data_IF_660814516000
#
_entry.id   IF_660814516000
#
_cell.length_a   1.000
_cell.length_b   1.000
_cell.length_c   1.000
_cell.angle_alpha   90.00
_cell.angle_beta   90.00
_cell.angle_gamma   90.00
#
_symmetry.space_group_name_H-M   'P 1'
#
loop_
_entity.id
_entity.type
_entity.pdbx_description
1 polymer ?
#
# COMPACT_ATOMS: atom_id res chain seq x y z
N UNK A 1 35.66 -3.66 8.28
CA UNK A 1 34.46 -3.80 7.12
C UNK A 1 34.42 -4.73 6.58
N UNK A 2 33.18 -5.84 7.40
CA UNK A 2 33.09 -7.05 7.01
C UNK A 2 32.52 -6.89 5.22
N UNK A 3 33.57 -7.96 4.26
CA UNK A 3 33.02 -7.85 3.23
C UNK A 3 31.75 -8.27 2.69
N UNK A 4 30.76 -8.11 2.93
CA UNK A 4 29.01 -8.33 2.53
C UNK A 4 29.11 -8.60 1.53
N UNK A 5 28.81 -9.45 1.04
CA UNK A 5 28.16 -9.80 -0.50
C UNK A 5 27.02 -9.09 -1.03
N UNK A 6 26.98 -8.02 -1.94
CA UNK A 6 25.65 -7.23 -2.06
C UNK A 6 24.61 -7.80 -1.62
N UNK A 7 24.19 -8.84 -2.01
CA UNK A 7 22.72 -9.05 -2.26
C UNK A 7 22.83 -9.43 -0.46
N UNK A 8 23.37 -9.57 0.11
CA UNK A 8 23.36 -9.90 1.59
C UNK A 8 23.27 -8.36 2.74
N UNK A 9 24.31 -7.55 1.80
CA UNK A 9 24.09 -6.60 2.40
C UNK A 9 22.33 -5.68 2.02
N UNK A 10 21.92 -6.04 0.88
CA UNK A 10 20.15 -5.39 0.53
C UNK A 10 19.04 -6.34 1.54
N UNK A 11 19.82 -7.42 1.59
CA UNK A 11 18.71 -8.05 3.00
C UNK A 11 18.65 -7.56 3.90
N UNK A 12 20.17 -7.72 4.21
CA UNK A 12 20.27 -6.81 5.66
C UNK A 12 19.94 -6.00 5.90
N UNK A 13 19.83 -4.83 4.83
CA UNK A 13 19.46 -3.41 5.09
C UNK A 13 17.92 -3.20 5.24
N UNK A 14 17.08 -4.33 4.29
CA UNK A 14 15.29 -4.33 3.98
C UNK A 14 15.31 -4.54 5.29
N UNK A 15 15.18 -5.93 6.09
CA UNK A 15 15.24 -6.35 7.08
C UNK A 15 15.92 -5.43 8.07
N UNK A 16 16.62 -5.20 8.23
CA UNK A 16 16.63 -4.10 9.69
C UNK A 16 15.76 -2.74 9.58
N UNK A 17 15.76 -2.22 8.51
CA UNK A 17 14.84 -1.26 8.10
C UNK A 17 12.95 -1.20 8.25
N UNK A 18 12.65 -2.60 7.65
CA UNK A 18 11.29 -2.74 8.07
C UNK A 18 11.25 -3.56 9.41
N UNK A 19 12.33 -3.85 10.50
CA UNK A 19 12.24 -4.10 11.80
C UNK A 19 12.57 -3.23 12.60
N UNK A 20 13.18 -2.09 12.48
CA UNK A 20 12.84 -0.71 12.85
C UNK A 20 11.73 -0.40 12.65
N UNK A 21 11.37 -0.08 11.81
CA UNK A 21 9.56 0.76 11.25
C UNK A 21 8.79 0.06 12.45
N UNK A 22 8.93 -1.50 12.60
CA UNK A 22 8.34 -2.19 13.39
C UNK A 22 7.96 -1.95 15.15
N UNK A 23 9.52 -1.48 15.13
CA UNK A 23 9.86 -1.34 16.57
C UNK A 23 9.36 0.13 17.18
N UNK A 24 9.68 1.20 16.16
CA UNK A 24 9.10 2.59 16.45
C UNK A 24 7.08 2.28 16.31
N UNK A 25 7.01 1.81 15.16
CA UNK A 25 5.55 1.73 15.04
C UNK A 25 4.61 1.27 16.12
N UNK A 26 5.05 -0.40 16.75
CA UNK A 26 3.80 -0.47 17.92
C UNK A 26 4.92 -0.71 19.15
N UNK A 27 5.98 -0.15 19.56
CA UNK A 27 6.56 0.41 20.99
C UNK A 27 6.26 2.18 20.70
N UNK A 28 5.98 3.07 20.35
CA UNK A 28 5.30 4.29 20.15
C UNK A 28 3.91 4.53 20.47
N UNK A 29 3.30 3.67 19.51
CA UNK A 29 2.29 3.24 19.27
C UNK A 29 1.14 4.61 18.82
N UNK A 30 1.92 5.52 17.98
CA UNK A 30 0.64 6.57 17.55
C UNK A 30 -0.28 6.36 16.55
N UNK A 31 -1.31 6.88 16.08
CA UNK A 31 -2.45 6.62 15.43
C UNK A 31 -2.39 6.37 13.63
N UNK A 32 -2.03 5.39 13.41
CA UNK A 32 -1.91 5.30 12.23
C UNK A 32 -0.56 4.27 12.16
N UNK A 33 1.06 4.28 12.90
CA UNK A 33 1.84 3.66 12.99
C UNK A 33 2.12 2.38 12.41
N UNK A 34 0.90 1.68 12.28
CA UNK A 34 0.94 0.26 11.78
C UNK A 34 1.43 0.70 10.18
N UNK A 35 1.33 1.52 9.38
CA UNK A 35 1.37 2.17 8.54
C UNK A 35 2.91 2.50 7.76
N UNK A 36 3.66 2.84 8.88
CA UNK A 36 5.49 2.65 8.75
C UNK A 36 5.78 1.98 8.19
N UNK A 37 5.76 0.80 8.84
CA UNK A 37 6.46 -0.50 8.57
C UNK A 37 5.91 -1.13 7.00
N UNK A 38 4.61 -0.55 6.46
CA UNK A 38 4.44 -0.83 5.06
C UNK A 38 5.10 0.08 4.09
N UNK A 39 4.96 1.34 4.34
CA UNK A 39 5.78 2.16 3.58
C UNK A 39 7.00 2.03 3.36
N UNK A 40 7.80 1.58 4.94
CA UNK A 40 9.42 1.32 4.35
C UNK A 40 9.42 0.19 2.91
N UNK A 41 8.58 -0.93 3.64
CA UNK A 41 8.73 -2.38 2.99
C UNK A 41 8.81 -1.87 1.42
N UNK A 42 7.60 -1.10 1.12
CA UNK A 42 7.44 -0.61 -0.09
C UNK A 42 8.54 0.27 -0.73
N UNK A 43 9.65 1.60 0.08
CA UNK A 43 9.62 2.09 -0.43
C UNK A 43 11.25 1.73 -0.82
N UNK A 44 11.35 0.55 0.20
CA UNK A 44 12.88 -0.41 -0.48
C UNK A 44 12.56 -1.60 -1.80
N UNK A 45 11.36 -1.81 -1.79
CA UNK A 45 11.33 -2.47 -2.83
C UNK A 45 11.22 -1.53 -4.46
N UNK A 46 10.41 -0.47 -4.55
CA UNK A 46 9.97 0.30 -5.32
C UNK A 46 11.67 1.37 -5.82
N UNK A 47 12.37 1.75 -4.67
CA UNK A 47 13.12 2.93 -5.24
C UNK A 47 14.84 2.08 -4.92
N UNK A 48 15.62 1.70 -5.27
CA UNK A 48 17.07 1.04 -5.72
C UNK A 48 18.18 2.19 -4.44
N UNK A 49 17.74 3.44 -4.92
CA UNK A 49 18.92 4.15 -3.82
C UNK A 49 18.39 5.81 -3.61
N UNK A 50 18.78 6.22 -1.93
CA UNK A 50 18.20 7.54 -1.64
C UNK A 50 19.16 8.67 -2.69
N UNK A 51 18.61 8.73 -3.46
CA UNK A 51 19.18 9.98 -4.31
C UNK A 51 18.34 11.75 -3.61
N UNK A 52 18.91 12.38 -3.96
CA UNK A 52 18.28 13.83 -3.23
C UNK A 52 16.75 13.79 -3.86
N UNK A 53 16.89 13.82 -5.22
CA UNK A 53 15.86 14.07 -6.03
C UNK A 53 14.84 12.65 -5.41
N UNK A 54 14.93 11.48 -5.43
CA UNK A 54 13.99 10.64 -4.73
C UNK A 54 13.69 11.00 -3.12
N UNK A 55 14.64 11.36 -2.31
CA UNK A 55 14.36 11.95 -1.03
C UNK A 55 12.92 13.05 -0.98
N UNK A 56 13.19 14.28 -2.10
CA UNK A 56 12.37 15.27 -2.63
C UNK A 56 11.03 14.80 -2.75
N UNK A 57 11.39 14.04 -3.85
CA UNK A 57 9.57 13.25 -4.24
C UNK A 57 8.72 12.71 -3.53
N UNK A 58 9.53 11.66 -2.29
CA UNK A 58 8.86 11.05 -1.26
C UNK A 58 8.32 11.75 -0.44
N UNK A 59 9.01 12.65 0.17
CA UNK A 59 8.46 14.05 1.05
C UNK A 59 7.69 14.74 0.83
N UNK A 60 7.57 15.24 -0.51
CA UNK A 60 6.55 16.05 -1.38
C UNK A 60 5.34 15.47 -1.41
N UNK A 61 5.42 14.01 -1.90
CA UNK A 61 4.16 12.83 -2.05
C UNK A 61 3.41 12.55 -0.52
N UNK A 62 4.09 12.42 0.29
CA UNK A 62 3.94 12.03 1.44
C UNK A 62 2.85 13.80 2.13
N UNK A 63 3.54 14.74 1.90
CA UNK A 63 3.02 16.27 2.34
C UNK A 63 2.07 16.34 1.49
N UNK A 64 2.38 16.48 0.49
CA UNK A 64 0.76 17.24 -0.74
C UNK A 64 -0.46 16.09 -0.92
N UNK A 65 -0.50 15.52 -0.73
CA UNK A 65 -1.21 14.30 -0.64
C UNK A 65 -2.21 13.94 0.74
N UNK A 66 -1.83 14.32 2.14
CA UNK A 66 -2.56 14.63 2.76
C UNK A 66 -3.03 15.70 2.76
N UNK A 67 -2.58 17.07 2.31
CA UNK A 67 -2.57 18.22 2.35
C UNK A 67 -4.08 18.64 1.77
N UNK A 68 -4.25 17.40 0.27
CA UNK A 68 -5.06 17.36 -0.43
C UNK A 68 -6.06 16.93 0.16
N UNK A 69 -6.08 15.60 0.40
CA UNK A 69 -7.08 14.95 1.44
C UNK A 69 -7.67 15.54 2.78
N UNK A 70 -7.00 16.61 3.26
CA UNK A 70 -7.67 17.80 4.49
C UNK A 70 -8.39 18.53 3.72
N UNK A 71 -7.99 19.09 2.73
CA UNK A 71 -8.31 19.85 1.79
C UNK A 71 -10.42 19.68 1.33
N UNK A 72 -10.32 18.22 0.70
CA UNK A 72 -11.47 17.90 0.65
C UNK A 72 -12.30 17.54 1.87
N UNK A 73 -11.50 17.35 3.11
CA UNK A 73 -12.20 16.61 4.03
C UNK A 73 -12.98 18.25 5.04
N UNK A 74 -12.04 19.06 5.14
CA UNK A 74 -12.73 20.26 5.48
C UNK A 74 -13.74 21.41 4.81
N UNK A 75 -14.98 21.25 5.22
CA UNK A 75 -15.85 22.20 5.08
C UNK A 75 -16.87 21.32 4.06
N UNK A 76 -16.60 20.59 3.39
CA UNK A 76 -17.20 19.38 2.26
C UNK A 76 -18.02 18.47 2.96
N UNK A 77 -17.22 17.96 4.30
CA UNK A 77 -17.50 16.79 4.76
C UNK A 77 -19.35 16.82 5.18
N UNK A 78 -20.31 18.33 5.36
CA UNK A 78 -21.45 18.43 5.36
C UNK A 78 -22.15 18.18 4.21
N UNK A 79 -21.67 18.05 2.71
CA UNK A 79 -22.02 17.62 1.75
C UNK A 79 -22.01 16.23 1.00
N UNK A 80 -22.53 15.40 1.37
CA UNK A 80 -21.78 13.95 0.91
C UNK A 80 -21.67 13.42 -0.51
N UNK A 81 -22.86 14.00 -0.93
CA UNK A 81 -22.56 13.34 -3.03
C UNK A 81 -21.29 14.44 -3.03
N UNK A 82 -21.45 15.77 -2.32
CA UNK A 82 -19.90 16.47 -3.26
C UNK A 82 -18.80 15.73 -2.84
N UNK A 83 -18.80 15.31 -1.59
CA UNK A 83 -17.45 14.81 -0.90
C UNK A 83 -17.06 13.74 -2.14
N UNK A 84 -18.29 12.72 -2.06
CA UNK A 84 -17.77 11.71 -3.08
C UNK A 84 -17.49 11.83 -4.23
N UNK A 85 -18.21 12.83 -4.95
CA UNK A 85 -17.38 12.86 -6.25
C UNK A 85 -15.54 12.96 -6.51
N UNK A 86 -15.80 14.02 -5.41
CA UNK A 86 -14.25 14.58 -5.16
C UNK A 86 -13.34 13.44 -4.72
N UNK A 87 -13.79 12.72 -3.77
CA UNK A 87 -13.08 11.40 -3.23
C UNK A 87 -13.20 10.67 -4.53
N UNK A 88 -14.15 10.02 -5.41
CA UNK A 88 -14.10 9.37 -6.83
C UNK A 88 -13.08 10.16 -8.06
N UNK A 89 -13.40 11.54 -8.14
CA UNK A 89 -12.32 12.21 -8.61
C UNK A 89 -10.67 11.86 -8.49
N UNK A 90 -10.36 11.88 -7.11
CA UNK A 90 -8.50 12.01 -6.01
C UNK A 90 -8.78 10.44 -6.48
N UNK A 91 -9.60 9.52 -6.50
CA UNK A 91 -9.46 8.05 -6.83
C UNK A 91 -8.86 7.90 -8.22
N UNK A 92 -10.05 8.55 -9.10
CA UNK A 92 -9.59 8.35 -10.53
C UNK A 92 -7.74 8.81 -10.49
N UNK A 93 -7.37 9.58 -10.43
CA UNK A 93 -6.29 10.22 -10.60
C UNK A 93 -4.68 9.60 -9.89
N UNK A 94 -5.10 8.84 -8.61
CA UNK A 94 -4.25 8.02 -7.62
C UNK A 94 -4.22 6.88 -8.54
N UNK A 95 -5.10 6.31 -9.35
CA UNK A 95 -5.41 5.15 -10.48
C UNK A 95 -4.43 5.38 -11.65
N UNK A 96 -4.56 6.54 -11.87
CA UNK A 96 -4.16 7.40 -13.49
C UNK A 96 -2.58 7.29 -13.36
N UNK A 97 -2.04 7.95 -11.89
CA UNK A 97 -0.67 8.01 -11.41
C UNK A 97 -0.11 6.74 -11.04
N UNK A 98 -0.72 5.45 -10.81
CA UNK A 98 0.17 4.62 -10.08
C UNK A 98 0.68 3.57 -11.56
N UNK A 99 0.00 3.89 -12.47
CA UNK A 99 0.65 3.18 -13.67
C UNK A 99 2.18 3.67 -14.29
N UNK A 100 2.47 4.64 -13.40
CA UNK A 100 3.53 5.39 -13.63
C UNK A 100 4.62 4.94 -12.78
N UNK A 101 5.43 4.41 -13.16
CA UNK A 101 6.76 3.81 -11.57
C UNK A 101 7.17 5.08 -11.07
N UNK A 102 7.26 6.62 -11.98
CA UNK A 102 7.36 7.60 -11.04
C UNK A 102 6.51 7.60 -9.99
N UNK A 103 5.51 7.73 -10.35
CA UNK A 103 4.02 8.17 -10.02
C UNK A 103 3.47 7.15 -8.97
N UNK A 104 3.86 6.02 -9.17
CA UNK A 104 3.41 4.64 -7.84
C UNK A 104 3.27 5.08 -6.45
N UNK A 105 4.67 5.76 -5.87
CA UNK A 105 4.11 5.86 -4.42
C UNK A 105 3.31 7.17 -4.12
N UNK A 106 3.40 8.04 -4.58
CA UNK A 106 2.62 9.18 -4.43
C UNK A 106 0.88 8.87 -4.72
N UNK A 107 0.81 8.33 -5.58
CA UNK A 107 -0.75 7.49 -6.16
C UNK A 107 -1.29 6.53 -5.23
N UNK A 108 -0.19 6.03 -4.17
CA UNK A 108 -0.28 4.97 -3.13
C UNK A 108 -0.35 5.61 -1.80
N UNK A 109 0.02 6.63 -1.72
CA UNK A 109 -0.46 7.77 -0.36
C UNK A 109 -1.75 8.26 -0.38
N UNK A 110 -1.78 8.95 -2.09
CA UNK A 110 -2.86 9.41 -2.12
C UNK A 110 -4.43 8.94 -1.96
N UNK A 111 -4.50 7.35 -2.24
CA UNK A 111 -5.55 6.62 -2.16
C UNK A 111 -5.42 6.57 -0.79
N UNK A 112 -4.65 6.03 0.01
CA UNK A 112 -4.94 6.11 1.36
C UNK A 112 -5.37 7.15 2.39
N UNK A 113 -4.64 7.84 2.00
CA UNK A 113 -4.86 9.72 2.45
C UNK A 113 -6.66 10.26 2.01
N UNK A 114 -6.98 10.00 0.43
CA UNK A 114 -8.32 10.31 0.26
C UNK A 114 -9.33 9.73 0.92
N UNK A 115 -9.03 8.49 0.93
CA UNK A 115 -10.01 7.75 1.36
C UNK A 115 -10.45 7.69 2.81
N UNK A 116 -9.07 7.27 3.81
CA UNK A 116 -8.99 7.68 5.08
C UNK A 116 -9.40 9.23 5.85
N UNK A 117 -9.16 10.30 5.64
CA UNK A 117 -9.16 11.45 6.05
C UNK A 117 -10.07 12.04 5.87
N UNK A 118 -10.95 12.19 4.39
CA UNK A 118 -11.85 12.93 4.53
C UNK A 118 -13.31 12.00 4.79
N UNK A 119 -13.34 10.52 4.64
CA UNK A 119 -13.86 9.05 6.08
C UNK A 119 -13.89 9.97 7.54
N UNK A 120 -12.85 9.92 8.25
CA UNK A 120 -13.07 10.88 9.26
C UNK A 120 -13.60 12.10 9.37
N UNK A 121 -13.38 12.75 8.52
CA UNK A 121 -13.88 14.10 8.37
C UNK A 121 -15.29 13.69 8.76
N UNK A 122 -16.12 13.61 7.71
CA UNK A 122 -17.66 13.23 8.35
C UNK A 122 -17.65 12.54 9.51
N UNK A 123 -16.96 11.51 10.17
CA UNK A 123 -17.42 11.63 11.72
C UNK A 123 -17.06 12.22 12.75
N UNK A 124 -15.84 12.95 12.72
CA UNK A 124 -15.22 14.47 13.61
C UNK A 124 -13.91 15.01 13.19
N UNK A 125 -13.61 16.65 12.72
CA UNK A 125 -13.06 17.36 12.02
C UNK A 125 -12.16 16.95 12.60
N UNK A 126 -11.78 17.04 13.85
CA UNK A 126 -10.58 17.09 14.91
C UNK A 126 -9.42 15.90 14.33
N UNK A 127 -10.49 14.25 14.34
CA UNK A 127 -10.14 12.98 14.34
C UNK A 127 -9.65 12.97 12.21
N UNK A 128 -9.90 13.39 11.53
CA UNK A 128 -9.25 13.89 10.19
C UNK A 128 -7.77 14.64 10.19
N UNK A 129 -7.82 14.95 11.34
CA UNK A 129 -6.44 16.17 11.26
C UNK A 129 -5.25 15.58 12.26
N UNK A 130 -6.10 14.97 13.42
CA UNK A 130 -5.08 14.12 13.95
C UNK A 130 -4.94 12.58 13.12
N UNK A 131 -5.62 11.75 12.28
CA UNK A 131 -4.82 11.18 11.40
C UNK A 131 -4.16 11.58 10.23
N UNK A 132 -4.32 12.89 9.33
CA UNK A 132 -3.29 13.19 8.68
C UNK A 132 -2.06 13.56 9.14
N UNK A 133 -1.89 13.85 10.62
CA UNK A 133 -0.69 14.09 11.43
C UNK A 133 -0.41 12.63 11.33
N UNK A 134 -0.73 11.37 11.80
CA UNK A 134 -0.43 10.13 11.60
C UNK A 134 0.41 10.00 10.74
N UNK A 135 -0.35 10.12 9.57
CA UNK A 135 0.01 9.39 8.01
C UNK A 135 1.21 10.34 7.73
N UNK A 136 1.39 11.24 7.82
CA UNK A 136 2.68 12.21 7.53
C UNK A 136 3.77 11.84 8.29
N UNK A 137 3.49 11.86 10.08
CA UNK A 137 4.74 11.25 10.93
C UNK A 137 5.09 9.73 10.09
N UNK A 138 4.30 9.26 10.00
CA UNK A 138 4.20 7.50 9.26
C UNK A 138 5.33 7.63 7.82
N UNK A 139 4.93 8.64 7.29
CA UNK A 139 5.53 8.33 5.80
C UNK A 139 6.81 8.93 5.75
N UNK A 140 7.46 10.64 6.40
CA UNK A 140 8.20 10.90 6.95
C UNK A 140 9.63 9.77 7.91
N UNK A 141 9.04 9.22 8.89
CA UNK A 141 9.06 8.52 8.94
C UNK A 141 9.69 7.22 8.30
N UNK A 142 9.03 6.86 7.85
CA UNK A 142 9.25 6.18 6.43
C UNK A 142 10.71 6.30 5.60
N UNK A 143 10.97 7.57 5.22
CA UNK A 143 11.45 7.90 4.38
C UNK A 143 12.82 8.16 5.00
N UNK A 144 12.89 8.99 6.37
CA UNK A 144 14.04 8.88 7.27
C UNK A 144 14.85 7.64 7.63
N UNK A 145 13.67 6.37 7.92
CA UNK A 145 14.31 5.24 8.09
C UNK A 145 14.93 4.42 6.82
N UNK A 146 14.76 4.95 5.29
CA UNK A 146 15.00 4.23 4.01
C UNK A 146 16.54 5.05 4.13
N UNK A 147 16.57 6.54 4.49
CA UNK A 147 17.43 7.01 3.87
C UNK A 147 18.67 6.70 5.15
N UNK A 148 18.29 6.64 6.36
CA UNK A 148 19.64 6.38 7.35
C UNK A 148 19.84 4.72 7.18
N UNK A 149 19.16 3.87 6.85
CA UNK A 149 19.45 2.54 6.41
C UNK A 149 20.18 2.51 5.09
N UNK A 150 20.50 3.47 4.40
CA UNK A 150 21.50 3.41 3.26
C UNK A 150 22.62 4.09 3.17
N UNK A 151 22.67 5.18 4.80
CA UNK A 151 24.08 6.02 5.39
C UNK A 151 25.32 4.79 5.77
N UNK A 152 23.86 4.01 6.79
CA UNK A 152 24.44 2.79 7.17
C UNK A 152 24.95 1.60 6.84
N UNK A 153 24.24 1.28 5.99
CA UNK A 153 24.59 -0.03 4.84
C UNK A 153 24.57 0.62 3.34
N UNK A 154 26.07 1.74 2.66
CA UNK A 154 26.19 2.10 1.60
C UNK A 154 25.64 1.09 0.84
N UNK A 155 25.83 1.41 -0.47
CA UNK A 155 25.51 0.76 -1.92
C UNK A 155 27.42 0.42 -2.14
N UNK A 156 27.85 -0.61 -2.96
CA UNK A 156 29.20 -0.68 -3.13
C UNK A 156 29.27 0.16 -4.37
N UNK A 157 30.00 1.24 -4.73
CA UNK A 157 30.50 1.70 -5.67
C UNK A 157 30.56 1.30 -7.12
N UNK A 158 30.15 0.06 -7.63
CA UNK A 158 29.80 -0.85 -8.82
C UNK A 158 28.53 -1.01 -9.55
N UNK A 159 27.60 -0.41 -8.94
CA UNK A 159 25.98 -0.28 -9.55
C UNK A 159 25.74 1.12 -9.68
N UNK A 160 26.65 1.42 -11.08
CA UNK A 160 26.46 2.38 -12.20
C UNK A 160 25.41 1.89 -13.03
N UNK A 161 24.11 1.26 -12.59
CA UNK A 161 22.88 0.44 -13.37
C UNK A 161 21.77 1.14 -12.88
N UNK A 162 21.72 2.48 -12.25
CA UNK A 162 19.91 2.75 -12.60
C UNK A 162 19.91 3.18 -13.70
N UNK A 163 19.32 2.51 -14.81
CA UNK A 163 18.42 3.04 -16.27
C UNK A 163 18.18 4.63 -15.99
N UNK A 164 18.71 4.94 -16.74
CA UNK A 164 18.70 6.65 -17.36
C UNK A 164 16.84 6.30 -17.32
N UNK A 165 16.20 7.10 -16.60
CA UNK A 165 14.26 7.79 -16.76
C UNK A 165 14.42 8.00 -18.07
N UNK A 166 14.11 7.15 -19.52
CA UNK A 166 13.80 7.87 -20.34
C UNK A 166 12.13 8.43 -20.02
N UNK A 167 11.70 9.44 -19.88
CA UNK A 167 10.71 9.70 -20.02
C UNK A 167 9.88 9.67 -20.90
N UNK A 168 9.35 8.59 -21.36
CA UNK A 168 8.79 8.13 -22.49
C UNK A 168 7.82 9.33 -22.92
N UNK A 169 7.91 9.92 -24.03
CA UNK A 169 7.09 10.78 -24.54
C UNK A 169 5.43 10.51 -24.39
N UNK A 170 4.24 10.50 -23.86
CA UNK A 170 3.54 9.75 -23.48
C UNK A 170 2.92 9.99 -24.96
N UNK A 171 2.66 8.72 -25.61
CA UNK A 171 2.26 8.82 -27.01
C UNK A 171 0.54 8.85 -26.71
N UNK A 172 -0.26 9.45 -27.47
CA UNK A 172 -1.65 9.39 -27.19
C UNK A 172 -2.32 8.17 -26.76
N UNK A 173 -2.09 7.04 -27.38
CA UNK A 173 -2.64 5.87 -27.28
C UNK A 173 -2.34 5.35 -25.30
N UNK A 174 -0.83 5.58 -24.72
CA UNK A 174 -0.77 5.47 -23.72
C UNK A 174 -1.37 5.82 -22.66
N UNK A 175 -2.02 7.36 -23.10
CA UNK A 175 -2.66 8.27 -22.74
C UNK A 175 -3.68 7.49 -22.02
N UNK A 176 -4.35 7.17 -23.26
CA UNK A 176 -5.94 7.01 -23.60
C UNK A 176 -6.28 5.45 -23.38
N UNK A 177 -5.21 4.38 -22.98
CA UNK A 177 -4.78 3.46 -22.33
C UNK A 177 -5.05 3.56 -20.62
N UNK A 178 -4.10 4.35 -20.06
CA UNK A 178 -4.27 4.74 -19.12
C UNK A 178 -5.62 5.37 -17.89
N UNK A 179 -5.92 5.90 -18.70
CA UNK A 179 -7.47 6.75 -18.89
C UNK A 179 -7.96 5.68 -18.51
N UNK A 180 -8.83 4.76 -19.38
CA UNK A 180 -9.54 3.77 -19.29
C UNK A 180 -9.38 2.76 -17.77
N UNK A 181 -7.86 2.68 -17.66
CA UNK A 181 -7.70 1.79 -16.78
C UNK A 181 -7.92 1.81 -15.37
N UNK A 182 -7.71 3.26 -15.04
CA UNK A 182 -7.97 4.02 -14.45
C UNK A 182 -9.71 4.35 -14.05
N UNK A 183 -9.99 4.50 -14.53
CA UNK A 183 -12.00 4.28 -15.16
C UNK A 183 -11.88 3.39 -15.07
N UNK A 184 -12.00 1.92 -15.50
CA UNK A 184 -12.33 0.23 -14.74
C UNK A 184 -11.93 0.16 -13.39
N UNK A 185 -10.75 0.93 -12.44
CA UNK A 185 -10.44 0.60 -11.26
C UNK A 185 -11.44 1.52 -10.39
N UNK A 186 -11.98 2.43 -11.03
CA UNK A 186 -12.52 3.52 -10.35
C UNK A 186 -14.10 2.75 -9.88
N UNK A 187 -14.60 2.24 -11.85
CA UNK A 187 -15.82 1.20 -11.38
C UNK A 187 -16.27 0.39 -10.74
N UNK A 188 -14.94 -0.23 -10.60
CA UNK A 188 -14.75 -1.49 -9.65
C UNK A 188 -14.99 -1.04 -8.36
N UNK A 189 -14.26 0.18 -7.75
CA UNK A 189 -13.81 -0.02 -6.34
C UNK A 189 -14.83 1.13 -5.65
N UNK A 190 -14.94 1.67 -6.93
CA UNK A 190 -16.24 3.44 -5.64
C UNK A 190 -17.29 2.77 -5.26
N UNK A 191 -18.33 1.77 -5.76
CA UNK A 191 -18.97 1.29 -5.23
C UNK A 191 -19.24 1.09 -3.64
N UNK A 192 -18.17 -0.17 -3.65
CA UNK A 192 -17.47 -0.58 -2.32
C UNK A 192 -17.37 1.17 -1.29
N UNK A 193 -16.35 2.13 -1.50
CA UNK A 193 -16.57 3.10 -1.23
C UNK A 193 -17.28 3.97 -1.01
N UNK A 194 -18.30 4.21 -1.85
CA UNK A 194 -19.59 4.98 -1.50
C UNK A 194 -20.34 3.97 -0.61
N UNK A 195 -20.61 2.77 -0.07
CA UNK A 195 -21.38 2.00 0.53
C UNK A 195 -20.34 2.44 2.04
N UNK A 196 -18.92 2.30 2.39
CA UNK A 196 -18.05 2.54 4.00
C UNK A 196 -18.82 3.96 3.70
N UNK A 197 -18.63 5.04 3.24
CA UNK A 197 -19.11 6.46 3.32
C UNK A 197 -20.53 6.50 3.88
N UNK A 198 -21.62 5.91 3.27
CA UNK A 198 -22.85 6.04 3.78
C UNK A 198 -23.11 5.26 4.90
N UNK A 199 -23.16 4.08 5.21
CA UNK A 199 -22.87 3.09 6.12
C UNK A 199 -22.18 3.09 7.65
N UNK A 200 -21.25 3.80 6.95
CA UNK A 200 -20.16 4.08 8.12
C UNK A 200 -20.08 2.71 8.85
N UNK A 201 -20.04 1.41 8.46
CA UNK A 201 -19.92 0.27 9.36
C UNK A 201 -18.57 0.56 10.62
N UNK A 202 -19.09 -0.35 11.89
CA UNK A 202 -17.78 0.07 12.84
C UNK A 202 -16.59 -0.62 12.25
N UNK A 203 -15.71 0.48 12.62
CA UNK A 203 -13.96 -0.53 12.13
C UNK A 203 -13.68 -0.48 10.89
N UNK A 204 -14.68 0.64 9.89
CA UNK A 204 -14.43 0.84 8.28
C UNK A 204 -12.82 1.07 8.35
N UNK A 205 -12.52 1.84 8.72
CA UNK A 205 -11.14 2.88 8.47
C UNK A 205 -9.70 1.74 7.87
N UNK A 206 -9.59 0.62 8.91
CA UNK A 206 -8.47 -0.02 8.39
C UNK A 206 -9.02 -0.75 7.08
N UNK A 207 -10.76 -1.52 6.74
CA UNK A 207 -10.82 -1.80 5.58
C UNK A 207 -11.06 -1.03 4.56
N UNK A 208 -11.21 0.38 4.89
CA UNK A 208 -10.81 0.89 3.31
C UNK A 208 -9.80 1.39 3.34
N UNK A 209 -8.92 1.31 3.93
CA UNK A 209 -6.82 1.07 3.24
C UNK A 209 -6.54 0.05 2.72
N UNK A 210 -6.90 -1.18 3.42
CA UNK A 210 -6.62 -2.06 2.36
C UNK A 210 -7.84 -2.17 1.01
N UNK A 211 -8.87 -1.69 0.98
CA UNK A 211 -9.46 -1.97 -0.29
C UNK A 211 -8.96 -0.66 -1.19
N UNK A 212 -8.27 0.40 -0.96
CA UNK A 212 -7.23 1.48 -1.80
C UNK A 212 -5.93 0.76 -2.09
N UNK A 213 -5.56 0.13 -1.53
CA UNK A 213 -4.13 -0.77 -1.92
C UNK A 213 -4.56 -1.47 -2.63
N UNK A 214 -5.41 -2.86 -2.85
CA UNK A 214 -6.21 -3.51 -3.22
C UNK A 214 -6.16 -3.22 -4.69
N UNK A 215 -7.22 -1.97 -4.65
CA UNK A 215 -7.84 -1.50 -5.78
C UNK A 215 -6.89 -0.74 -6.74
N UNK A 216 -6.15 -0.33 -6.10
CA UNK A 216 -4.48 0.24 -7.13
C UNK A 216 -3.96 -1.04 -7.89
N UNK A 217 -3.95 -1.70 -6.62
CA UNK A 217 -3.09 -3.68 -8.02
C UNK A 217 -4.41 -4.12 -8.78
N UNK A 218 -5.25 -3.65 -8.58
CA UNK A 218 -6.37 -4.14 -9.65
C UNK A 218 -6.04 -2.87 -10.89
N UNK A 219 -5.71 -1.49 -10.80
CA UNK A 219 -5.55 -0.93 -12.28
C UNK A 219 -4.43 -1.48 -13.05
N UNK A 220 -3.70 -2.82 -12.70
CA UNK A 220 -2.50 -3.09 -13.52
C UNK A 220 -3.25 -4.42 -14.28
N UNK A 221 -4.14 -4.87 -13.48
CA UNK A 221 -4.76 -5.58 -14.71
C UNK A 221 -5.55 -6.42 -16.06
N UNK A 222 -4.27 -5.81 -16.36
CA UNK A 222 -4.38 -6.51 -18.16
C UNK A 222 -4.47 -7.72 -18.68
N UNK A 223 -4.51 -8.97 -17.61
CA UNK A 223 -4.88 -10.15 -17.99
C UNK A 223 -5.59 -10.66 -16.74
N UNK A 224 -6.37 -12.38 -16.67
CA UNK A 224 -6.69 -12.70 -15.93
C UNK A 224 -5.68 -13.46 -15.32
N UNK A 225 -4.81 -13.98 -15.16
CA UNK A 225 -3.35 -14.51 -14.82
C UNK A 225 -2.57 -13.46 -13.64
N UNK A 226 -2.51 -11.94 -14.41
CA UNK A 226 -2.83 -10.96 -12.97
C UNK A 226 -3.79 -11.40 -11.99
N UNK A 227 -5.06 -10.56 -12.21
CA UNK A 227 -6.16 -11.46 -11.09
C UNK A 227 -6.00 -12.43 -10.70
N UNK A 228 -5.16 -13.99 -10.63
CA UNK A 228 -5.03 -14.87 -10.67
C UNK A 228 -4.17 -14.72 -9.32
N UNK A 229 -3.01 -13.96 -9.31
CA UNK A 229 -2.04 -13.66 -9.02
C UNK A 229 -2.42 -12.57 -7.85
N UNK A 230 -2.87 -11.76 -7.74
CA UNK A 230 -3.40 -10.65 -6.51
C UNK A 230 -4.34 -11.51 -5.49
N UNK A 231 -5.36 -12.42 -6.19
CA UNK A 231 -5.78 -13.04 -5.21
C UNK A 231 -4.64 -14.00 -4.51
N UNK A 232 -3.99 -14.73 -5.32
CA UNK A 232 -2.98 -15.86 -4.54
C UNK A 232 -2.25 -15.25 -3.52
N UNK A 233 -1.29 -13.81 -3.95
CA UNK A 233 -0.93 -13.08 -2.84
C UNK A 233 -1.37 -12.56 -2.09
N UNK A 234 -2.66 -11.87 -2.00
CA UNK A 234 -3.42 -11.21 -1.21
C UNK A 234 -3.94 -12.38 -0.08
N UNK A 235 -4.35 -13.71 -0.78
CA UNK A 235 -4.71 -14.85 -0.08
C UNK A 235 -3.51 -15.38 0.99
N UNK A 236 -2.62 -15.23 0.93
CA UNK A 236 -1.48 -16.20 1.53
C UNK A 236 -1.01 -14.79 3.09
N UNK A 237 -0.67 -13.69 2.10
CA UNK A 237 -0.37 -12.63 3.14
C UNK A 237 -1.85 -12.25 4.09
N UNK A 238 -2.39 -12.79 3.75
CA UNK A 238 -3.66 -12.90 4.81
C UNK A 238 -3.89 -14.08 5.97
N UNK A 239 -3.53 -14.70 5.44
CA UNK A 239 -3.31 -16.36 5.82
C UNK A 239 -1.77 -15.80 7.11
N UNK A 240 -1.17 -15.70 6.35
CA UNK A 240 0.20 -15.17 7.30
C UNK A 240 -0.79 -14.24 8.40
N UNK A 241 -1.01 -12.92 7.92
CA UNK A 241 -1.63 -11.88 8.96
C UNK A 241 -1.92 -12.96 10.15
N UNK A 242 -3.27 -13.57 10.07
CA UNK A 242 -3.95 -14.10 10.80
C UNK A 242 -2.88 -15.43 11.86
N UNK A 243 -2.83 -16.14 10.95
CA UNK A 243 -1.19 -16.59 11.96
C UNK A 243 -0.56 -16.16 13.09
N UNK A 244 0.19 -14.95 12.18
CA UNK A 244 1.05 -13.95 13.38
C UNK A 244 0.58 -13.06 14.28
N UNK A 245 -1.31 -12.82 14.16
CA UNK A 245 -1.79 -12.22 15.13
C UNK A 245 -2.63 -13.37 16.61
N UNK A 246 -2.57 -14.33 15.71
CA UNK A 246 -3.25 -15.61 16.87
C UNK A 246 -1.79 -15.80 18.02
N UNK A 247 -0.66 -16.10 16.77
CA UNK A 247 0.63 -16.43 17.92
C UNK A 247 1.24 -15.28 19.30
N UNK A 248 0.38 -13.78 18.69
CA UNK A 248 0.86 -12.71 19.66
C UNK A 248 -0.09 -12.94 20.29
N UNK A 249 -1.22 -12.93 19.73
CA UNK A 249 -2.69 -12.85 21.23
C UNK A 249 -2.04 -13.95 22.13
N UNK A 250 -1.69 -15.42 21.74
CA UNK A 250 -1.44 -16.23 22.71
C UNK A 250 0.11 -16.21 23.66
N UNK A 251 0.86 -15.50 23.06
CA UNK A 251 2.31 -14.56 23.69
C UNK A 251 2.20 -13.26 23.15
N UNK A 252 1.75 -12.50 23.74
CA UNK A 252 1.48 -11.07 24.08
C UNK A 252 2.93 -10.33 24.84
N UNK A 253 3.90 -10.64 24.13
CA UNK A 253 5.25 -10.20 24.22
C UNK A 253 6.07 -9.14 23.51
N UNK A 254 6.25 -8.19 23.48
CA UNK A 254 6.65 -7.20 22.29
C UNK A 254 8.36 -7.99 22.09
N UNK A 255 9.15 -7.99 22.53
CA UNK A 255 9.80 -8.69 22.11
C UNK A 255 9.78 -10.30 21.22
N UNK A 256 8.61 -11.03 21.53
CA UNK A 256 8.51 -11.84 20.62
C UNK A 256 7.72 -11.42 19.43
N UNK A 257 6.81 -10.41 19.40
CA UNK A 257 6.32 -9.76 18.55
C UNK A 257 7.80 -9.44 17.66
N UNK A 258 8.93 -8.81 17.77
CA UNK A 258 9.71 -8.18 17.53
C UNK A 258 10.89 -9.95 16.63
N UNK A 259 10.90 -10.67 17.24
CA UNK A 259 11.53 -12.15 16.97
C UNK A 259 10.70 -12.37 15.77
N UNK A 260 9.11 -12.47 16.07
CA UNK A 260 8.66 -13.29 15.17
C UNK A 260 8.89 -12.44 13.80
N UNK A 261 8.64 -10.85 13.73
CA UNK A 261 8.00 -10.13 12.61
C UNK A 261 9.56 -10.40 11.65
N UNK A 262 10.79 -9.95 12.55
CA UNK A 262 12.33 -9.78 12.07
C UNK A 262 12.41 -11.38 11.29
N UNK A 263 11.96 -12.59 11.77
CA UNK A 263 12.38 -13.84 11.07
C UNK A 263 10.90 -13.71 9.61
N UNK A 264 9.86 -13.47 9.83
CA UNK A 264 9.05 -13.03 8.79
C UNK A 264 9.98 -12.18 7.34
N UNK A 265 10.21 -11.02 7.72
CA UNK A 265 10.65 -10.38 6.93
C UNK A 265 12.16 -10.32 6.54
N UNK A 266 12.86 -11.54 6.90
CA UNK A 266 14.22 -12.23 6.56
C UNK A 266 14.11 -13.14 5.75
N UNK A 267 13.26 -13.90 5.90
CA UNK A 267 12.80 -14.96 4.86
C UNK A 267 11.87 -14.37 3.59
N UNK A 268 11.23 -12.76 4.00
CA UNK A 268 10.70 -12.52 2.87
C UNK A 268 11.91 -11.75 1.57
N UNK A 269 12.61 -10.96 2.67
CA UNK A 269 14.25 -9.82 2.17
C UNK A 269 14.76 -11.18 1.15
N UNK A 270 15.55 -12.45 1.97
CA UNK A 270 15.85 -13.52 1.10
C UNK A 270 15.46 -13.75 -0.36
N UNK A 271 14.00 -14.17 -0.10
CA UNK A 271 13.57 -14.52 -1.56
C UNK A 271 13.01 -12.99 -2.48
N UNK A 272 12.80 -11.93 -1.69
CA UNK A 272 13.28 -10.79 -2.89
C UNK A 272 14.38 -10.82 -3.85
N UNK A 273 15.70 -10.54 -2.98
CA UNK A 273 16.64 -9.99 -3.85
C UNK A 273 17.29 -11.65 -4.29
N UNK A 274 17.19 -13.02 -4.20
CA UNK A 274 17.75 -14.08 -4.19
C UNK A 274 17.02 -14.71 -5.83
N UNK A 275 15.54 -14.47 -5.91
CA UNK A 275 14.34 -14.74 -6.66
C UNK A 275 14.00 -13.73 -7.57
N UNK A 276 14.71 -12.85 -8.27
CA UNK A 276 14.27 -11.27 -8.44
C UNK A 276 13.00 -11.80 -9.67
N UNK A 277 12.73 -12.64 -10.29
CA UNK A 277 11.66 -12.91 -11.26
C UNK A 277 10.12 -13.39 -10.33
N UNK A 278 10.14 -13.90 -9.08
CA UNK A 278 9.27 -13.79 -8.56
C UNK A 278 9.46 -12.94 -7.18
N UNK A 279 10.22 -11.35 -7.19
CA UNK A 279 10.18 -10.48 -6.09
C UNK A 279 9.04 -9.84 -5.85
N UNK A 280 8.28 -9.41 -7.16
CA UNK A 280 7.08 -9.03 -7.26
C UNK A 280 6.06 -9.74 -6.40
N UNK A 281 6.09 -11.09 -6.63
CA UNK A 281 5.21 -12.22 -5.75
C UNK A 281 5.59 -11.85 -4.13
N UNK A 282 6.67 -12.21 -3.57
CA UNK A 282 6.71 -12.09 -2.74
C UNK A 282 6.35 -10.45 -1.65
N UNK A 283 6.71 -9.51 -2.58
CA UNK A 283 6.68 -7.71 -2.29
C UNK A 283 5.24 -7.54 -2.05
N UNK A 284 4.30 -8.50 -3.18
CA UNK A 284 3.25 -8.45 -2.68
C UNK A 284 2.31 -9.39 -1.75
N UNK A 285 3.00 -10.50 -1.21
CA UNK A 285 2.13 -11.20 0.00
C UNK A 285 2.71 -10.33 0.80
N UNK A 286 3.91 -9.87 1.57
CA UNK A 286 4.53 -9.39 2.60
C UNK A 286 4.04 -8.12 2.87
N UNK A 287 3.63 -7.30 1.57
CA UNK A 287 2.97 -5.94 1.48
C UNK A 287 1.43 -6.29 2.57
N UNK A 288 1.12 -7.18 2.11
CA UNK A 288 -0.58 -7.76 2.19
C UNK A 288 -0.35 -8.39 3.49
N UNK A 289 0.89 -8.96 4.01
CA UNK A 289 0.31 -9.62 5.31
C UNK A 289 0.67 -8.19 6.09
N UNK A 290 1.79 -7.62 6.15
CA UNK A 290 2.31 -6.02 6.95
C UNK A 290 0.77 -5.21 7.07
N UNK A 291 -0.22 -4.93 6.30
CA UNK A 291 -1.29 -4.05 6.23
C UNK A 291 -2.25 -4.82 6.92
N UNK A 292 -2.38 -6.16 6.93
CA UNK A 292 -3.35 -6.94 7.25
C UNK A 292 -3.18 -7.32 9.54
N UNK A 293 -2.40 -7.32 9.35
CA UNK A 293 -1.58 -7.49 10.92
C UNK A 293 -1.26 -6.65 11.11
N UNK A 294 -0.53 -5.53 11.18
CA UNK A 294 -0.89 -4.09 11.54
C UNK A 294 -2.27 -3.60 11.72
N UNK A 295 -3.46 -3.97 11.14
CA UNK A 295 -4.71 -3.61 11.18
C UNK A 295 -5.75 -4.36 12.34
N UNK A 296 -5.25 -5.32 12.48
CA UNK A 296 -5.72 -6.58 13.46
C UNK A 296 -5.01 -6.13 14.63
N UNK A 297 -3.42 -5.54 14.74
CA UNK A 297 -3.44 -5.27 16.15
C UNK A 297 -3.56 -3.83 16.70
N UNK A 298 -3.97 -3.06 15.70
CA UNK A 298 -4.41 -1.41 15.82
C UNK A 298 -6.32 -1.58 16.24
N UNK A 299 -6.56 -2.87 15.76
CA UNK A 299 -7.99 -2.50 16.59
C UNK A 299 -8.04 -3.16 17.78
N UNK A 300 -7.15 -3.57 18.75
CA UNK A 300 -7.27 -4.52 20.30
C UNK A 300 -7.41 -3.32 21.12
N UNK A 301 -7.82 -1.97 20.97
CA UNK A 301 -8.33 -1.03 22.24
C UNK A 301 -9.33 -1.54 22.86
N UNK A 302 -9.24 -2.41 23.79
CA UNK A 302 -10.02 -2.89 24.77
C UNK A 302 -11.85 -2.27 24.66
N UNK A 303 -12.43 -3.14 24.29
CA UNK A 303 -14.02 -3.27 24.09
C UNK A 303 -13.90 -4.32 22.99
N UNK A 304 -14.24 -5.67 23.59
CA UNK A 304 -14.70 -6.71 23.31
C UNK A 304 -14.11 -7.50 21.44
N UNK A 305 -14.00 -8.67 21.50
CA UNK A 305 -13.14 -9.62 20.26
C UNK A 305 -13.81 -9.73 19.64
N UNK A 306 -14.86 -9.18 19.20
CA UNK A 306 -15.89 -9.68 18.07
C UNK A 306 -15.15 -8.41 17.03
N UNK A 307 -14.83 -7.24 17.19
CA UNK A 307 -14.18 -6.12 16.68
C UNK A 307 -13.37 -6.77 15.46
N UNK A 308 -12.44 -7.62 15.83
CA UNK A 308 -11.16 -7.72 14.66
C UNK A 308 -11.66 -9.15 13.56
N UNK A 309 -12.66 -10.00 14.33
CA UNK A 309 -12.85 -10.92 13.14
C UNK A 309 -13.85 -10.39 11.90
N UNK A 310 -14.84 -9.39 12.45
CA UNK A 310 -15.61 -8.01 11.54
C UNK A 310 -14.76 -7.62 10.48
N UNK A 311 -13.57 -6.86 10.69
CA UNK A 311 -12.72 -6.01 9.93
C UNK A 311 -12.12 -7.13 9.19
N UNK A 312 -11.63 -7.99 9.56
CA UNK A 312 -10.78 -9.14 8.54
C UNK A 312 -11.90 -9.95 7.98
N UNK A 313 -13.02 -9.82 8.35
CA UNK A 313 -14.12 -10.55 7.53
C UNK A 313 -14.46 -9.38 6.43
N UNK A 314 -15.00 -8.16 6.79
CA UNK A 314 -15.01 -7.06 5.66
C UNK A 314 -13.68 -6.72 4.85
N UNK A 315 -12.81 -7.18 5.13
CA UNK A 315 -11.91 -7.05 4.38
C UNK A 315 -11.39 -7.91 3.58
N UNK A 316 -11.67 -9.67 3.55
CA UNK A 316 -11.69 -10.58 2.94
C UNK A 316 -13.21 -10.32 2.19
N UNK A 317 -14.16 -10.39 2.66
CA UNK A 317 -14.86 -9.98 1.55
C UNK A 317 -15.15 -8.83 0.74
N UNK A 318 -14.20 -7.67 0.78
CA UNK A 318 -14.37 -6.25 -0.15
C UNK A 318 -13.25 -7.21 -1.30
N UNK A 319 -12.12 -7.80 -0.58
CA UNK A 319 -11.00 -8.65 -1.60
C UNK A 319 -11.68 -10.11 -2.29
N UNK A 320 -12.76 -10.56 -2.32
CA UNK A 320 -13.36 -11.29 -3.19
C UNK A 320 -14.11 -10.73 -4.04
N UNK A 321 -15.05 -9.67 -3.61
CA UNK A 321 -16.04 -8.80 -4.41
C UNK A 321 -14.97 -8.08 -5.76
N UNK A 322 -13.95 -7.17 -5.38
CA UNK A 322 -13.02 -6.43 -5.87
C UNK A 322 -12.95 -7.30 -7.58
N UNK A 323 -11.96 -8.69 -6.79
CA UNK A 323 -11.20 -9.14 -7.75
C UNK A 323 -12.65 -9.62 -8.77
N UNK A 324 -13.64 -10.23 -8.03
CA UNK A 324 -14.59 -11.15 -8.43
C UNK A 324 -15.40 -10.01 -9.85
N UNK A 325 -15.55 -8.90 -9.65
CA UNK A 325 -16.18 -7.93 -10.26
C UNK A 325 -14.54 -8.09 -11.60
N UNK A 326 -13.78 -7.35 -10.99
CA UNK A 326 -11.87 -7.67 -12.45
C UNK A 326 -12.57 -8.79 -13.00
N UNK A 327 -12.52 -9.69 -12.33
CA UNK A 327 -12.56 -11.07 -13.20
C UNK A 327 -13.65 -11.52 -14.62
N UNK A 328 -15.00 -10.29 -13.84
CA UNK A 328 -16.13 -10.85 -14.67
C UNK A 328 -15.92 -9.91 -15.98
N UNK A 329 -15.49 -8.59 -15.61
CA UNK A 329 -15.16 -7.34 -16.22
C UNK A 329 -14.25 -7.90 -17.77
N UNK A 330 -13.08 -8.70 -16.91
CA UNK A 330 -12.21 -9.33 -18.16
C UNK A 330 -12.63 -10.29 -19.20
N UNK A 331 -13.50 -10.92 -18.16
CA UNK A 331 -14.10 -11.90 -19.18
C UNK A 331 -15.00 -11.60 -20.37
N UNK A 332 -15.38 -10.49 -20.53
CA UNK A 332 -16.31 -10.08 -21.49
C UNK A 332 -15.89 -9.16 -22.60
N UNK A 333 -14.18 -8.58 -22.13
CA UNK A 333 -13.49 -8.12 -23.63
C UNK A 333 -13.57 -8.95 -24.48
N UNK A 334 -14.60 -8.49 -25.81
CA UNK A 334 -13.86 -9.84 -26.83
C UNK A 334 -12.71 -10.08 -27.24
N UNK A 335 -12.35 -11.13 -27.43
CA UNK A 335 -11.13 -11.46 -28.36
C UNK A 335 -10.04 -11.09 -28.88
N UNK A 336 -10.48 -9.74 -30.24
CA UNK A 336 -10.67 -9.28 -31.41
C UNK A 336 -9.06 -8.71 -31.04
N UNK A 337 -8.82 -8.31 -29.79
CA UNK A 337 -7.53 -7.11 -29.92
C UNK A 337 -6.18 -8.16 -29.27
N UNK A 338 -6.44 -9.42 -29.49
CA UNK A 338 -5.27 -10.41 -29.12
C UNK A 338 -4.35 -10.46 -30.05
N UNK A 339 -4.76 -10.20 -31.54
CA UNK A 339 -4.29 -10.89 -32.82
C UNK A 339 -2.83 -9.90 -33.35
N UNK A 340 -2.94 -8.63 -33.23
CA UNK A 340 -1.90 -7.63 -33.22
C UNK A 340 -0.99 -7.08 -32.83
N UNK A 341 -0.96 -7.57 -31.27
CA UNK A 341 0.04 -7.21 -30.38
C UNK A 341 0.85 -8.69 -30.64
N UNK A 342 1.14 -9.34 -31.40
CA UNK A 342 2.02 -10.47 -31.35
C UNK A 342 2.36 -10.32 -32.79
N UNK A 343 2.40 -9.21 -33.73
CA UNK A 343 3.39 -8.91 -35.06
C UNK A 343 3.62 -7.27 -35.15
N UNK A 344 4.37 -6.80 -34.05
CA UNK A 344 5.41 -5.97 -33.62
C UNK A 344 6.73 -6.10 -32.88
#
# INVERSE_FOLDING_TARGET
MVNMNIQTRQITRYTLGVMLAIALAYGLNWSLAYVMPVFVAKIFVDKPKPTRGTIIELLLSMVATVIIALGVSNGIAQYPVILLLLVGLLMFWAYYLFQDPKWNFFATIMIIATLLVPYLGVITPAAALGLGKGLMVSGVGAVAIFWLMHTLLPDSDDQASGSEEQGLVLSDELRQTRMFEAGRALMISFPVITYFYFFQPHGALLTMAFIGILSLQLTQLTSIKLSIFLILTNSIGGVMAIVAYELLVTVPWFPFLMAMMTLVILVFAQKLYQEPAKAAIFASILSAMLVLFGAAIASDNKEIDMNVYTRLWQIVLAAIYMVSVATLIESRKPKAVLSDASAV
#
